data_IF_983225468386
#
_entry.id   IF_983225468386
#
_cell.length_a   1.000
_cell.length_b   1.000
_cell.length_c   1.000
_cell.angle_alpha   90.00
_cell.angle_beta   90.00
_cell.angle_gamma   90.00
#
_symmetry.space_group_name_H-M   'P 1'
#
loop_
_entity.id
_entity.type
_entity.pdbx_description
1 polymer ?
#
# COMPACT_ATOMS: atom_id res chain seq x y z
N UNK A 1 -7.84 -22.21 -8.92
CA UNK A 1 -7.49 -21.39 -7.23
C UNK A 1 -7.07 -19.78 -7.89
N UNK A 2 -7.56 -19.00 -7.72
CA UNK A 2 -7.09 -17.40 -7.69
C UNK A 2 -5.52 -17.11 -7.13
N UNK A 3 -4.98 -16.96 -7.55
CA UNK A 3 -3.38 -17.03 -7.01
C UNK A 3 -3.86 -15.63 -6.15
N UNK A 4 -3.11 -15.62 -5.06
CA UNK A 4 -3.11 -14.23 -3.41
C UNK A 4 -2.09 -12.93 -4.77
N UNK A 5 -2.83 -12.27 -4.40
CA UNK A 5 -2.37 -10.56 -5.02
C UNK A 5 -1.49 -10.09 -3.60
N UNK A 6 -0.27 -9.65 -4.05
CA UNK A 6 0.14 -8.73 -2.88
C UNK A 6 0.81 -7.10 -3.50
N UNK A 7 0.32 -6.10 -3.00
CA UNK A 7 0.30 -4.94 -3.55
C UNK A 7 0.63 -4.12 -2.05
N UNK A 8 2.17 -3.55 -2.76
CA UNK A 8 3.01 -3.09 -1.58
C UNK A 8 2.51 -0.98 -2.35
N UNK A 9 2.37 -0.28 -1.34
CA UNK A 9 1.84 0.95 -1.36
C UNK A 9 2.87 1.88 -0.45
N UNK A 10 3.75 2.18 -1.24
CA UNK A 10 4.92 2.75 -0.77
C UNK A 10 5.69 3.98 -1.78
N UNK A 11 6.18 5.03 -0.86
CA UNK A 11 6.62 6.30 -1.08
C UNK A 11 7.55 6.96 0.10
N UNK A 12 8.88 7.19 -0.63
CA UNK A 12 9.93 7.85 0.38
C UNK A 12 9.68 9.20 1.02
N UNK A 13 8.55 10.27 0.32
CA UNK A 13 8.28 11.21 1.23
C UNK A 13 6.72 10.85 2.03
N UNK A 14 6.76 11.50 3.35
CA UNK A 14 5.89 11.84 4.11
C UNK A 14 4.12 12.26 3.88
N UNK A 15 3.11 11.97 4.07
CA UNK A 15 2.01 12.92 4.01
C UNK A 15 1.49 12.69 2.47
N UNK A 16 1.94 11.83 1.55
CA UNK A 16 1.66 11.25 0.34
C UNK A 16 0.49 10.64 0.11
N UNK A 17 -0.40 10.99 1.01
CA UNK A 17 -1.87 9.54 1.36
C UNK A 17 -1.27 7.87 0.73
N UNK A 18 -0.58 7.33 1.67
CA UNK A 18 -0.02 6.04 1.34
C UNK A 18 -1.46 5.44 2.13
N UNK A 19 -1.60 5.49 3.66
CA UNK A 19 -2.09 4.65 4.37
C UNK A 19 -3.99 4.97 3.89
N UNK A 20 -3.72 6.23 2.93
CA UNK A 20 -5.22 6.50 2.87
C UNK A 20 -5.43 5.99 1.22
N UNK A 21 -4.27 5.87 0.79
CA UNK A 21 -4.37 4.75 -0.42
C UNK A 21 -4.55 3.23 -0.43
N UNK A 22 -4.41 2.95 0.40
CA UNK A 22 -4.18 1.25 1.15
C UNK A 22 -5.60 1.41 1.96
N UNK A 23 -6.46 1.95 2.90
CA UNK A 23 -7.64 1.94 2.88
C UNK A 23 -8.44 2.05 1.59
N UNK A 24 -8.63 3.04 0.97
CA UNK A 24 -9.46 2.93 -0.08
C UNK A 24 -9.38 2.00 -1.34
N UNK A 25 -8.21 1.51 -1.59
CA UNK A 25 -8.20 -0.12 -2.46
C UNK A 25 -8.48 -0.82 -1.76
N UNK A 26 -8.05 -1.46 -0.49
CA UNK A 26 -8.55 -2.43 -0.15
C UNK A 26 -9.81 -2.27 0.53
N UNK A 27 -11.09 -1.19 0.83
CA UNK A 27 -12.02 -1.04 1.21
C UNK A 27 -12.89 -1.60 -0.79
N UNK A 28 -12.11 -0.20 -1.59
CA UNK A 28 -12.78 -0.93 -2.91
C UNK A 28 -12.59 -2.68 -3.24
N UNK A 29 -11.40 -3.45 -3.21
CA UNK A 29 -11.29 -4.83 -3.51
C UNK A 29 -12.56 -5.36 -2.71
N UNK A 30 -12.69 -5.08 -1.82
CA UNK A 30 -13.81 -5.27 -0.38
C UNK A 30 -14.86 -5.75 -0.81
N UNK A 31 -15.15 -4.43 -1.61
CA UNK A 31 -16.71 -4.50 -2.20
C UNK A 31 -16.97 -5.01 -3.29
N UNK A 32 -15.93 -4.82 -4.04
CA UNK A 32 -15.83 -6.31 -5.15
C UNK A 32 -16.06 -7.78 -4.56
N UNK A 33 -16.41 -7.97 -3.52
CA UNK A 33 -16.22 -9.45 -2.91
C UNK A 33 -14.76 -10.44 -2.95
N UNK A 34 -13.43 -9.04 -3.18
CA UNK A 34 -12.48 -10.09 -2.57
C UNK A 34 -13.00 -9.91 -0.99
N UNK A 35 -11.69 -11.09 -0.38
CA UNK A 35 -11.40 -11.04 0.90
C UNK A 35 -9.61 -10.55 0.81
N UNK A 36 -10.11 -9.43 1.46
CA UNK A 36 -8.24 -8.15 1.76
C UNK A 36 -7.73 -8.47 3.20
N UNK A 37 -6.73 -8.85 3.24
CA UNK A 37 -5.59 -7.90 4.11
C UNK A 37 -5.06 -7.01 4.40
N UNK A 38 -4.54 -5.90 5.12
CA UNK A 38 -4.74 -4.81 5.20
C UNK A 38 -3.01 -5.24 5.98
N UNK A 39 -2.09 -4.70 6.03
CA UNK A 39 -0.79 -4.89 6.95
C UNK A 39 -0.13 -3.72 7.07
N UNK A 40 -0.13 -2.97 8.39
CA UNK A 40 0.82 -2.02 8.55
C UNK A 40 2.12 -2.03 8.66
N UNK A 41 3.06 -1.75 7.71
CA UNK A 41 4.40 -1.85 8.09
C UNK A 41 5.23 -0.56 8.97
N UNK A 42 4.27 0.58 8.55
CA UNK A 42 5.13 2.09 9.55
C UNK A 42 4.85 1.58 11.07
N UNK A 43 6.24 2.16 11.78
CA UNK A 43 6.27 2.21 12.90
C UNK A 43 5.32 3.36 13.40
N UNK A 44 4.86 4.09 12.89
CA UNK A 44 4.28 5.66 13.73
C UNK A 44 2.24 4.78 13.60
N UNK A 45 1.99 3.81 13.26
CA UNK A 45 0.98 2.74 13.11
C UNK A 45 -0.28 3.62 12.42
N UNK A 46 -0.04 4.54 11.75
CA UNK A 46 -1.03 5.11 10.58
C UNK A 46 -2.56 4.58 10.86
N UNK A 47 -2.02 3.25 10.23
CA UNK A 47 -2.91 2.25 9.78
C UNK A 47 -3.72 1.91 10.63
N UNK A 48 -2.99 1.41 11.84
CA UNK A 48 -3.57 0.78 12.94
C UNK A 48 -4.45 1.43 13.32
N UNK A 49 -3.67 2.60 13.94
CA UNK A 49 -4.79 3.87 14.37
C UNK A 49 -5.86 4.10 14.17
N UNK A 50 -5.78 4.08 12.11
CA UNK A 50 -7.49 4.65 11.48
C UNK A 50 -8.31 3.34 11.93
N UNK A 51 -7.89 2.08 12.57
CA UNK A 51 -8.88 0.97 12.26
C UNK A 51 -9.94 1.22 14.14
N UNK A 52 -8.98 2.21 15.30
CA UNK A 52 -9.52 2.32 16.43
C UNK A 52 -8.45 1.44 17.58
N UNK A 53 -7.50 0.86 17.01
CA UNK A 53 -6.79 -0.01 17.53
C UNK A 53 -5.72 1.03 18.78
N UNK A 54 -5.75 0.71 20.13
CA UNK A 54 -5.32 1.20 21.22
C UNK A 54 -3.66 0.64 20.84
N UNK A 55 -2.78 1.59 21.53
CA UNK A 55 -1.26 1.58 20.93
C UNK A 55 -0.66 1.10 22.26
N UNK A 56 -1.36 1.11 23.14
CA UNK A 56 -1.48 0.73 24.67
C UNK A 56 -2.13 -0.05 25.46
N UNK A 57 -2.10 -1.56 26.13
CA UNK A 57 -0.59 -1.64 25.38
C UNK A 57 -0.59 -2.41 24.45
N UNK A 58 1.07 -2.24 23.33
CA UNK A 58 0.82 -2.61 22.02
C UNK A 58 0.22 -3.81 21.72
N UNK A 59 -0.59 -3.64 20.21
CA UNK A 59 -1.49 -4.74 19.95
C UNK A 59 -0.19 -5.91 19.23
N UNK A 60 -0.51 -7.39 19.31
CA UNK A 60 0.19 -8.36 18.51
C UNK A 60 0.35 -8.00 16.87
N UNK A 61 0.86 -7.94 16.45
CA UNK A 61 1.26 -7.79 14.68
C UNK A 61 2.57 -7.71 13.98
N UNK A 62 2.79 -6.89 13.45
CA UNK A 62 3.84 -7.14 11.82
C UNK A 62 5.39 -8.06 12.80
N UNK A 63 5.19 -7.49 14.10
CA UNK A 63 6.59 -7.11 14.88
C UNK A 63 6.72 -9.23 15.01
N UNK A 64 5.81 -9.71 15.38
CA UNK A 64 5.95 -11.25 15.41
C UNK A 64 6.16 -12.05 14.51
N UNK A 65 6.05 -11.46 12.96
CA UNK A 65 6.35 -12.31 11.76
C UNK A 65 8.05 -11.97 11.48
N UNK A 66 8.29 -10.84 12.19
CA UNK A 66 10.42 -11.43 12.61
C UNK A 66 10.75 -11.71 13.60
N UNK A 67 10.44 -12.45 14.63
CA UNK A 67 10.38 -13.16 15.82
C UNK A 67 10.56 -14.93 15.82
N UNK A 68 11.67 -15.54 16.38
CA UNK A 68 11.91 -16.87 16.21
C UNK A 68 11.46 -17.89 17.57
N UNK A 69 10.36 -18.49 16.96
CA UNK A 69 9.96 -18.54 15.86
C UNK A 69 8.97 -17.45 15.29
N UNK A 70 9.01 -17.30 14.05
CA UNK A 70 7.84 -16.11 13.19
C UNK A 70 6.42 -16.97 13.55
N UNK A 71 6.02 -15.61 14.24
CA UNK A 71 3.82 -15.94 13.93
C UNK A 71 3.43 -15.94 13.10
N UNK A 72 2.74 -16.86 12.90
CA UNK A 72 1.55 -17.32 11.53
C UNK A 72 0.87 -16.01 11.66
N UNK A 73 0.33 -15.48 10.43
CA UNK A 73 0.06 -14.19 9.42
C UNK A 73 -1.54 -14.37 10.02
N UNK A 74 -2.44 -15.86 9.89
CA UNK A 74 -3.53 -16.00 10.46
C UNK A 74 -3.87 -15.75 12.06
N UNK A 75 -3.10 -15.62 12.91
CA UNK A 75 -2.82 -15.75 13.94
C UNK A 75 -2.87 -13.82 14.19
N UNK A 76 -2.50 -13.14 13.14
CA UNK A 76 -2.31 -11.47 13.70
C UNK A 76 -3.51 -10.73 12.98
N UNK A 77 -4.48 -12.01 12.10
CA UNK A 77 -5.49 -10.69 11.41
C UNK A 77 -6.57 -10.76 11.81
N UNK A 78 -6.56 -9.44 11.86
CA UNK A 78 -8.03 -8.81 12.89
C UNK A 78 -9.12 -8.43 12.25
N UNK A 79 -10.41 -8.94 12.00
CA UNK A 79 -11.45 -8.69 11.33
C UNK A 79 -11.81 -7.15 11.85
N UNK A 80 -12.15 -6.85 10.60
CA UNK A 80 -12.97 -5.18 10.72
C UNK A 80 -14.25 -5.08 10.70
N UNK A 81 -14.57 -3.61 10.78
CA UNK A 81 -16.29 -3.17 9.88
C UNK A 81 -16.44 -3.58 8.71
N UNK A 82 -15.94 -3.65 8.60
CA UNK A 82 -15.92 -3.77 6.82
C UNK A 82 -15.87 -5.23 6.34
N UNK A 83 -16.86 -5.90 5.86
CA UNK A 83 -17.19 -7.31 5.64
C UNK A 83 -16.06 -7.44 4.67
N UNK A 84 -15.06 -8.80 4.59
CA UNK A 84 -14.17 -8.92 3.86
C UNK A 84 -12.44 -8.19 4.08
N UNK A 85 -12.69 -7.72 4.74
CA UNK A 85 -11.55 -6.48 5.26
C UNK A 85 -11.35 -7.08 6.26
N UNK A 86 -9.74 -7.63 6.50
CA UNK A 86 -9.15 -7.63 7.51
C UNK A 86 -7.94 -6.51 7.67
N UNK A 87 -7.30 -6.78 9.10
CA UNK A 87 -6.14 -5.73 8.94
C UNK A 87 -5.06 -6.72 10.26
N UNK A 88 -3.43 -6.57 9.88
CA UNK A 88 -2.77 -6.75 10.56
C UNK A 88 -2.17 -5.35 11.50
N UNK A 89 -1.81 -5.01 12.67
CA UNK A 89 -1.40 -3.92 13.32
C UNK A 89 0.49 -3.83 13.45
N UNK A 90 0.67 -2.61 13.19
CA UNK A 90 2.14 -2.24 13.40
C UNK A 90 2.02 -2.13 14.61
N UNK A 91 3.50 -2.01 14.78
CA UNK A 91 3.98 -1.26 16.57
C UNK A 91 5.18 -0.31 16.42
N UNK A 92 4.97 0.06 17.47
CA UNK A 92 6.32 0.97 17.55
C UNK A 92 7.60 0.11 17.81
N UNK A 93 8.03 -0.46 18.11
CA UNK A 93 8.97 -1.58 18.07
C UNK A 93 9.78 -1.69 16.86
N UNK A 94 8.84 -1.92 15.62
CA UNK A 94 9.43 -1.93 14.32
C UNK A 94 10.34 -0.94 14.11
N UNK A 95 10.17 0.44 14.63
CA UNK A 95 11.50 1.44 14.30
C UNK A 95 12.63 0.90 14.69
N UNK A 96 12.27 -0.20 16.49
CA UNK A 96 13.79 -0.90 16.75
C UNK A 96 14.42 -1.91 15.76
N UNK A 97 13.39 -2.21 15.40
CA UNK A 97 13.79 -3.80 13.79
C UNK A 97 14.62 -2.99 12.99
N UNK A 98 14.24 -1.94 12.88
CA UNK A 98 14.92 -1.35 11.28
C UNK A 98 16.10 -1.18 11.72
N UNK A 99 16.36 -0.52 12.74
CA UNK A 99 18.08 0.02 13.24
C UNK A 99 18.87 -1.01 13.60
N UNK A 100 18.26 -2.34 13.98
CA UNK A 100 18.86 -3.35 13.98
C UNK A 100 19.18 -4.52 13.12
N UNK A 101 18.53 -4.11 11.81
CA UNK A 101 18.30 -4.85 10.80
C UNK A 101 19.62 -5.36 10.17
N UNK A 102 20.67 -4.08 10.28
CA UNK A 102 21.40 -3.80 9.34
C UNK A 102 22.66 -4.74 9.53
N UNK A 103 22.66 -5.70 11.02
CA UNK A 103 23.40 -7.17 11.50
C UNK A 103 22.70 -8.41 11.52
N UNK A 104 21.72 -8.50 10.82
CA UNK A 104 21.17 -9.41 11.17
C UNK A 104 20.55 -10.11 9.36
N UNK A 105 21.43 -11.27 8.93
CA UNK A 105 21.32 -11.58 7.76
C UNK A 105 19.87 -12.19 7.84
N UNK A 106 19.02 -12.46 6.62
CA UNK A 106 17.96 -13.30 6.82
C UNK A 106 16.43 -12.71 6.79
N UNK A 107 16.68 -11.09 7.52
CA UNK A 107 15.33 -10.42 7.87
C UNK A 107 15.07 -9.30 6.64
N UNK A 108 15.47 -9.47 5.69
CA UNK A 108 14.73 -8.80 4.24
C UNK A 108 13.71 -9.99 3.43
N UNK A 109 14.02 -11.26 4.10
CA UNK A 109 12.68 -12.22 3.03
C UNK A 109 11.81 -12.55 4.18
N UNK A 110 11.64 -12.48 5.61
CA UNK A 110 11.20 -12.42 6.40
C UNK A 110 9.25 -12.26 6.19
N UNK A 111 9.05 -11.35 5.77
CA UNK A 111 7.58 -10.94 5.16
C UNK A 111 7.11 -11.85 3.99
N UNK A 112 8.10 -11.65 2.75
CA UNK A 112 7.99 -13.16 1.80
C UNK A 112 7.61 -14.23 2.16
N UNK A 113 8.17 -14.81 3.77
CA UNK A 113 8.16 -16.27 3.46
C UNK A 113 7.03 -16.51 4.37
N UNK A 114 6.82 -15.18 5.68
CA UNK A 114 5.16 -15.46 6.36
C UNK A 114 3.85 -15.46 4.90
N UNK A 115 4.11 -14.55 4.16
CA UNK A 115 2.70 -14.19 3.03
C UNK A 115 2.75 -15.46 2.44
N UNK A 116 4.00 -16.38 1.71
CA UNK A 116 4.24 -17.73 1.02
C UNK A 116 3.18 -18.76 1.82
N UNK A 117 3.30 -18.61 3.34
CA UNK A 117 3.05 -19.79 3.92
C UNK A 117 1.08 -19.29 4.23
N UNK A 118 0.74 -18.33 4.14
CA UNK A 118 -0.67 -17.86 4.19
C UNK A 118 -1.42 -17.87 2.70
N UNK A 119 -1.43 -19.16 2.57
CA UNK A 119 -2.15 -19.47 1.39
C UNK A 119 -4.08 -19.59 1.47
N UNK A 120 -4.36 -19.44 0.78
CA UNK A 120 -6.19 -19.52 0.88
C UNK A 120 -6.89 -18.53 1.59
N UNK A 121 -6.53 -18.19 2.01
CA UNK A 121 -6.98 -17.21 3.43
C UNK A 121 -7.72 -15.46 2.84
N UNK A 122 -6.97 -14.78 2.16
CA UNK A 122 -7.19 -13.49 1.12
C UNK A 122 -7.01 -13.72 0.03
N UNK A 123 -7.20 -12.82 -0.94
CA UNK A 123 -6.96 -12.68 -2.41
C UNK A 123 -6.39 -12.08 -2.61
N UNK A 124 -6.74 -10.80 -1.46
CA UNK A 124 -5.34 -9.52 -1.93
C UNK A 124 -4.64 -9.15 -0.48
N UNK A 125 -3.61 -8.93 -0.44
CA UNK A 125 -2.65 -7.96 0.63
C UNK A 125 -2.29 -7.01 0.32
N UNK A 126 -2.70 -6.10 0.89
CA UNK A 126 -2.68 -4.51 0.47
C UNK A 126 -1.03 -4.19 1.86
N UNK A 127 0.03 -3.61 1.70
CA UNK A 127 1.10 -3.92 2.42
C UNK A 127 1.25 -2.14 2.18
N UNK A 128 1.27 -1.44 3.92
CA UNK A 128 1.04 0.17 3.93
C UNK A 128 2.40 0.55 4.43
N UNK A 129 3.32 1.13 3.71
CA UNK A 129 4.55 1.48 4.26
C UNK A 129 5.32 2.57 4.63
N UNK A 130 6.26 2.07 5.55
CA UNK A 130 6.37 3.71 6.30
C UNK A 130 7.21 4.02 5.34
N UNK A 131 7.78 5.85 5.20
CA UNK A 131 8.31 6.92 4.44
C UNK A 131 9.68 6.65 4.37
N UNK A 132 10.53 5.46 5.11
CA UNK A 132 12.06 5.30 5.16
C UNK A 132 11.93 3.80 4.24
N UNK A 133 13.41 4.13 3.46
CA UNK A 133 13.84 3.14 2.85
C UNK A 133 14.70 2.33 3.55
N UNK A 134 14.21 1.35 4.59
CA UNK A 134 14.80 0.78 5.01
C UNK A 134 14.03 -0.85 4.70
N UNK A 135 14.73 -1.96 6.20
CA UNK A 135 13.99 -3.09 5.82
C UNK A 135 12.77 -3.49 5.89
N UNK A 136 12.22 -3.13 6.32
CA UNK A 136 10.29 -3.06 6.31
C UNK A 136 9.70 -2.71 4.41
N UNK A 137 10.42 -1.48 4.01
CA UNK A 137 10.08 -1.41 2.37
C UNK A 137 10.33 -2.44 1.64
N UNK A 138 11.63 -2.74 1.65
CA UNK A 138 12.58 -3.72 1.26
C UNK A 138 11.94 -5.12 1.53
N UNK A 139 11.25 -5.49 2.52
CA UNK A 139 10.79 -6.68 2.91
C UNK A 139 9.24 -6.81 1.94
N UNK A 140 8.61 -5.25 2.05
CA UNK A 140 7.27 -5.11 1.50
C UNK A 140 7.79 -5.58 -0.16
N UNK A 141 8.54 -4.84 -0.83
CA UNK A 141 8.76 -4.53 -2.39
C UNK A 141 9.29 -6.31 -2.50
N UNK A 142 10.45 -7.08 -1.98
CA UNK A 142 10.61 -8.00 -2.28
C UNK A 142 9.46 -8.89 -2.37
N UNK A 143 8.43 -9.20 -1.95
CA UNK A 143 6.74 -9.89 -1.58
C UNK A 143 5.78 -9.54 -2.50
N UNK A 144 5.38 -8.14 -2.56
CA UNK A 144 4.81 -7.92 -3.85
C UNK A 144 5.28 -7.84 -5.40
N UNK A 145 3.73 -8.12 -5.46
CA UNK A 145 3.25 -8.82 -7.04
C UNK A 145 3.48 -7.16 -8.21
N UNK A 146 2.65 -5.73 -6.85
CA UNK A 146 2.90 -4.79 -7.90
C UNK A 146 3.18 -3.76 -6.67
N UNK A 147 3.84 -2.65 -6.90
CA UNK A 147 4.29 -1.27 -6.20
C UNK A 147 3.18 -0.42 -7.13
N UNK A 148 2.62 0.36 -5.47
CA UNK A 148 1.67 1.41 -6.00
C UNK A 148 2.35 2.82 -5.36
N UNK A 149 2.63 3.89 -5.76
CA UNK A 149 3.23 4.91 -5.58
C UNK A 149 2.70 6.14 -5.42
N UNK A 150 1.40 6.38 -4.59
CA UNK A 150 0.74 7.19 -4.39
C UNK A 150 1.79 8.86 -4.43
N UNK A 151 1.86 9.61 -5.10
CA UNK A 151 2.87 10.84 -5.23
C UNK A 151 1.74 11.65 -5.42
N UNK A 152 1.92 13.01 -4.48
CA UNK A 152 1.48 14.62 -4.22
C UNK A 152 1.85 15.03 -6.07
N UNK A 153 0.75 15.64 -6.63
CA UNK A 153 0.68 16.28 -7.52
C UNK A 153 1.64 18.06 -7.39
N UNK A 154 2.64 17.64 -6.44
CA UNK A 154 3.51 18.99 -6.49
C UNK A 154 5.12 18.90 -7.25
N UNK A 155 5.81 19.89 -7.79
CA UNK A 155 6.92 19.86 -7.93
C UNK A 155 8.11 19.05 -7.47
N UNK A 156 7.88 19.43 -5.57
CA UNK A 156 9.24 18.69 -4.99
C UNK A 156 8.86 17.07 -5.07
N UNK A 157 8.07 16.51 -5.23
CA UNK A 157 7.66 15.32 -5.05
C UNK A 157 8.09 14.44 -6.00
N UNK A 158 8.33 15.18 -7.47
CA UNK A 158 9.12 14.00 -8.27
C UNK A 158 10.23 13.83 -7.99
N UNK A 159 10.82 14.35 -7.66
CA UNK A 159 12.47 13.49 -7.12
C UNK A 159 12.24 12.38 -6.16
N UNK A 160 11.76 12.34 -5.23
CA UNK A 160 11.23 11.51 -4.75
C UNK A 160 10.00 10.39 -5.14
N UNK A 161 9.76 10.61 -6.16
CA UNK A 161 9.06 9.59 -7.69
C UNK A 161 9.81 8.75 -8.12
N UNK A 162 10.93 9.39 -8.61
CA UNK A 162 12.09 9.25 -9.50
C UNK A 162 13.06 7.96 -8.70
N UNK A 163 13.26 8.87 -7.48
CA UNK A 163 13.97 7.62 -6.30
C UNK A 163 13.39 6.38 -6.05
N UNK A 164 11.94 6.53 -6.03
CA UNK A 164 10.90 5.21 -5.63
C UNK A 164 10.86 4.18 -6.85
N UNK A 165 10.56 4.65 -8.03
CA UNK A 165 10.77 3.92 -9.10
C UNK A 165 12.01 3.68 -9.37
N UNK A 166 13.41 4.36 -9.44
CA UNK A 166 14.64 3.64 -8.98
C UNK A 166 14.82 2.31 -8.27
N UNK A 167 14.11 2.43 -6.79
CA UNK A 167 13.95 1.69 -5.88
C UNK A 167 13.46 0.37 -6.10
N UNK A 168 12.49 0.57 -7.09
CA UNK A 168 11.59 -0.06 -7.63
C UNK A 168 12.22 -1.42 -8.34
N UNK A 169 12.69 -0.73 -9.44
CA UNK A 169 13.88 -1.21 -10.46
C UNK A 169 14.84 -2.02 -10.59
N UNK A 170 15.50 -1.52 -8.88
CA UNK A 170 16.63 -2.55 -8.04
C UNK A 170 16.30 -3.75 -7.30
N UNK A 171 14.94 -3.98 -7.05
CA UNK A 171 14.46 -4.74 -6.11
C UNK A 171 14.07 -5.94 -7.17
N UNK A 172 13.47 -5.46 -8.39
CA UNK A 172 12.65 -6.33 -9.96
C UNK A 172 14.25 -6.95 -9.85
N UNK A 173 15.44 -6.39 -10.73
CA UNK A 173 16.65 -6.82 -10.68
C UNK A 173 17.13 -8.29 -9.94
N UNK A 174 17.06 -7.55 -8.71
CA UNK A 174 17.49 -8.32 -7.64
C UNK A 174 16.44 -9.81 -7.50
N UNK A 175 15.29 -9.52 -7.24
CA UNK A 175 14.51 -10.80 -7.25
C UNK A 175 14.07 -11.61 -8.62
N UNK A 176 14.57 -11.18 -9.71
CA UNK A 176 15.08 -11.85 -11.41
C UNK A 176 13.11 -11.79 -11.03
N UNK A 177 12.00 -11.11 -10.82
CA UNK A 177 10.76 -11.13 -10.94
C UNK A 177 10.20 -9.20 -10.97
N UNK A 178 9.39 -9.59 -12.09
CA UNK A 178 8.70 -8.45 -12.55
C UNK A 178 7.89 -7.77 -11.04
N UNK A 179 7.97 -6.35 -11.55
CA UNK A 179 7.17 -5.54 -10.46
C UNK A 179 6.73 -4.75 -11.03
N UNK A 180 5.54 -4.82 -11.64
CA UNK A 180 4.48 -3.89 -12.21
C UNK A 180 4.37 -2.73 -11.06
N UNK A 181 4.94 -1.08 -11.72
CA UNK A 181 5.01 -0.11 -10.63
C UNK A 181 3.39 0.90 -11.16
N UNK A 182 2.66 0.95 -9.91
CA UNK A 182 1.38 2.07 -10.99
C UNK A 182 1.43 3.40 -9.89
N UNK A 183 1.68 4.65 -10.82
CA UNK A 183 1.72 5.88 -9.92
C UNK A 183 0.65 6.51 -9.91
N UNK A 184 -0.04 7.42 -8.73
CA UNK A 184 -1.01 7.56 -8.71
C UNK A 184 -0.70 9.24 -7.68
N UNK A 185 -1.40 10.04 -9.46
CA UNK A 185 -1.08 11.37 -8.57
C UNK A 185 -2.24 11.48 -7.37
N UNK A 186 -1.65 12.40 -6.24
CA UNK A 186 -2.71 12.38 -5.33
C UNK A 186 -2.39 13.96 -4.62
N UNK A 187 -3.34 14.35 -3.94
CA UNK A 187 -3.93 15.78 -3.45
C UNK A 187 -3.55 16.68 -4.25
N UNK A 188 -4.08 15.82 -5.69
CA UNK A 188 -4.39 17.29 -6.67
C UNK A 188 -5.61 18.17 -6.19
N UNK A 189 -5.04 19.43 -6.43
CA UNK A 189 -5.90 20.67 -6.84
C UNK A 189 -5.93 20.77 -8.13
N UNK A 190 -7.03 21.50 -8.74
CA UNK A 190 -7.49 20.99 -10.24
C UNK A 190 -7.55 22.91 -10.27
N UNK A 191 -7.03 23.79 -9.45
CA UNK A 191 -7.35 25.43 -9.13
C UNK A 191 -5.43 26.10 -9.70
N UNK A 192 -4.47 24.91 -9.01
CA UNK A 192 -3.01 25.10 -9.27
C UNK A 192 -2.55 24.74 -10.78
N UNK A 193 -2.28 25.31 -11.41
CA UNK A 193 -1.13 25.12 -12.61
C UNK A 193 0.09 24.50 -12.09
N UNK A 194 0.42 24.90 -11.07
CA UNK A 194 1.62 23.58 -10.45
C UNK A 194 1.14 22.20 -10.46
N UNK A 195 0.15 21.83 -10.07
CA UNK A 195 -0.36 20.67 -10.09
C UNK A 195 -0.53 20.12 -11.29
N UNK A 196 -1.41 20.66 -12.13
CA UNK A 196 -1.24 20.38 -14.02
C UNK A 196 0.10 20.12 -14.30
N UNK A 197 0.85 20.81 -14.37
CA UNK A 197 2.19 20.88 -14.82
C UNK A 197 3.08 19.77 -13.99
N UNK A 198 2.71 19.35 -12.69
CA UNK A 198 3.45 18.59 -12.20
C UNK A 198 2.73 16.83 -12.56
N UNK A 199 1.39 16.99 -12.88
CA UNK A 199 1.15 15.35 -13.18
C UNK A 199 1.39 15.29 -14.89
N UNK A 200 1.70 16.45 -15.44
CA UNK A 200 2.21 15.93 -16.91
C UNK A 200 3.64 15.92 -17.21
N UNK A 201 4.21 15.83 -16.19
CA UNK A 201 5.27 15.76 -15.81
C UNK A 201 5.86 14.46 -15.42
N UNK A 202 5.34 14.27 -14.49
CA UNK A 202 4.77 12.21 -14.10
C UNK A 202 4.33 11.48 -15.59
N UNK A 203 3.89 11.58 -16.18
CA UNK A 203 3.63 11.58 -17.49
C UNK A 203 4.50 11.23 -18.39
N UNK A 204 5.11 12.36 -18.68
CA UNK A 204 5.78 12.85 -19.64
C UNK A 204 7.30 11.46 -19.09
N UNK A 205 7.88 11.55 -18.30
CA UNK A 205 8.65 10.61 -17.08
C UNK A 205 8.60 9.55 -16.99
N UNK A 206 7.57 8.63 -16.60
CA UNK A 206 6.88 7.56 -16.39
C UNK A 206 5.95 6.67 -17.13
N UNK A 207 5.16 7.63 -18.42
CA UNK A 207 4.46 7.21 -19.22
C UNK A 207 3.34 6.26 -18.63
N UNK A 208 3.30 5.11 -19.18
CA UNK A 208 1.63 3.93 -18.85
C UNK A 208 1.46 3.82 -17.86
N UNK A 209 2.87 3.80 -16.92
CA UNK A 209 2.73 3.53 -15.11
C UNK A 209 2.19 4.94 -14.59
N UNK A 210 1.75 5.63 -15.01
CA UNK A 210 1.23 7.05 -14.18
C UNK A 210 -0.17 6.49 -14.71
N UNK A 211 -1.28 7.17 -13.96
CA UNK A 211 -2.86 6.75 -14.11
C UNK A 211 -3.10 8.11 -14.57
N UNK A 212 -3.56 8.25 -15.74
CA UNK A 212 -3.92 9.34 -16.34
C UNK A 212 -5.15 10.66 -15.57
N UNK A 213 -5.48 9.71 -14.52
CA UNK A 213 -6.55 10.46 -13.45
C UNK A 213 -5.41 11.32 -12.24
N UNK A 214 -6.45 11.64 -11.29
CA UNK A 214 -5.42 12.42 -10.08
C UNK A 214 -6.71 11.88 -9.00
N UNK A 215 -5.85 11.66 -7.83
CA UNK A 215 -6.86 11.51 -6.68
C UNK A 215 -7.17 13.27 -6.10
N UNK A 216 -7.82 14.04 -5.70
CA UNK A 216 -8.52 15.07 -5.64
C UNK A 216 -8.05 15.31 -4.20
N UNK A 217 -7.86 16.25 -4.17
CA UNK A 217 -7.79 16.78 -2.22
C UNK A 217 -9.11 17.27 -1.84
N UNK A 218 -9.77 15.82 -1.06
CA UNK A 218 -11.07 16.16 -0.53
C UNK A 218 -11.01 15.72 0.99
N UNK A 219 -11.26 16.84 1.64
CA UNK A 219 -11.81 16.40 3.45
C UNK A 219 -12.43 15.21 4.04
N UNK A 220 -13.00 14.44 2.84
CA UNK A 220 -13.91 13.42 3.50
C UNK A 220 -12.75 12.09 3.64
N UNK A 221 -11.91 12.27 2.48
CA UNK A 221 -10.71 10.86 2.79
C UNK A 221 -9.28 11.83 3.45
N UNK A 222 -9.32 12.69 4.05
CA UNK A 222 -8.31 12.80 4.43
C UNK A 222 -8.46 12.62 6.14
N UNK A 223 -9.21 12.13 6.88
CA UNK A 223 -9.52 11.45 7.88
C UNK A 223 -9.49 9.85 8.20
N UNK A 224 -8.69 9.14 7.69
CA UNK A 224 -8.25 7.56 7.72
C UNK A 224 -9.50 6.85 8.44
N UNK A 225 -9.38 7.63 9.69
CA UNK A 225 -10.76 7.00 10.61
C UNK A 225 -12.24 6.55 9.24
N UNK A 226 -12.48 7.77 8.88
CA UNK A 226 -13.45 7.69 7.97
C UNK A 226 -13.92 6.45 7.01
N UNK A 227 -12.46 5.87 6.32
CA UNK A 227 -12.13 4.69 5.30
C UNK A 227 -12.27 3.57 6.12
N UNK A 228 -12.46 3.61 7.69
CA UNK A 228 -12.72 2.10 8.48
C UNK A 228 -13.91 1.61 8.65
N UNK A 229 -14.91 2.75 8.68
CA UNK A 229 -16.59 2.08 8.66
C UNK A 229 -17.29 1.69 7.31
N UNK A 230 -18.14 1.16 7.77
CA UNK A 230 -19.40 0.47 6.64
C UNK A 230 -19.65 1.98 6.28
N UNK A 231 -20.01 2.42 4.55
CA UNK A 231 -20.67 3.08 4.02
C UNK A 231 -22.19 2.90 4.41
N UNK A 232 -23.34 3.90 4.67
CA UNK A 232 -24.33 3.68 5.12
C UNK A 232 -24.85 4.12 3.98
N UNK A 233 -24.34 4.86 2.84
CA UNK A 233 -25.17 5.12 1.61
C UNK A 233 -24.24 5.39 0.87
N UNK A 234 -23.87 4.24 -0.53
CA UNK A 234 -23.36 4.22 -1.63
C UNK A 234 -23.41 5.12 -2.54
N UNK A 235 -24.60 6.17 -2.31
CA UNK A 235 -25.15 7.17 -2.90
C UNK A 235 -24.28 8.66 -3.88
N UNK A 236 -23.18 8.81 -2.42
CA UNK A 236 -22.39 9.92 -2.95
C UNK A 236 -21.39 9.41 -2.43
N UNK A 237 -19.96 8.95 -2.66
CA UNK A 237 -18.70 8.19 -1.93
C UNK A 237 -17.76 9.24 -2.30
N UNK A 238 -18.45 10.84 -2.46
CA UNK A 238 -17.23 12.01 -2.42
C UNK A 238 -16.34 11.64 -3.54
N UNK A 239 -15.50 13.12 -4.19
CA UNK A 239 -15.09 13.06 -5.33
C UNK A 239 -13.43 11.76 -4.79
N UNK A 240 -12.82 12.19 -3.68
CA UNK A 240 -11.83 11.21 -3.77
C UNK A 240 -11.96 9.75 -3.68
N UNK A 241 -13.05 9.27 -3.02
CA UNK A 241 -13.83 8.02 -2.79
C UNK A 241 -14.18 7.25 -4.57
N UNK A 242 -14.66 8.16 -4.99
CA UNK A 242 -15.05 7.89 -6.92
C UNK A 242 -13.64 8.16 -7.69
N UNK A 243 -13.14 8.50 -7.15
CA UNK A 243 -10.98 8.81 -7.91
C UNK A 243 -10.54 7.51 -7.84
N UNK A 244 -10.05 6.83 -6.36
CA UNK A 244 -10.08 5.58 -6.14
C UNK A 244 -10.46 4.29 -6.55
N UNK A 245 -11.85 4.51 -6.46
CA UNK A 245 -12.58 3.29 -7.86
C UNK A 245 -12.52 3.40 -8.74
N UNK A 246 -12.04 4.55 -9.39
CA UNK A 246 -11.22 4.74 -11.05
C UNK A 246 -9.90 4.03 -11.31
N UNK A 247 -9.21 4.35 -10.20
CA UNK A 247 -7.86 4.23 -10.03
C UNK A 247 -7.74 2.65 -9.72
N UNK A 248 -8.48 1.96 -9.17
CA UNK A 248 -8.11 0.55 -8.68
C UNK A 248 -8.76 -0.41 -10.02
N UNK A 249 -9.76 0.22 -10.49
CA UNK A 249 -10.24 -0.11 -11.98
C UNK A 249 -9.49 0.11 -13.09
N UNK A 250 -8.71 0.85 -13.23
CA UNK A 250 -7.43 0.92 -13.99
C UNK A 250 -6.16 0.12 -13.55
N UNK A 251 -6.00 -0.25 -11.98
CA UNK A 251 -5.16 -1.20 -11.78
C UNK A 251 -5.52 -2.60 -12.19
N UNK A 252 -6.66 -2.99 -11.95
CA UNK A 252 -6.84 -4.37 -12.12
C UNK A 252 -7.18 -4.53 -13.42
N UNK A 253 -7.51 -3.69 -14.83
CA UNK A 253 -7.35 -3.60 -15.89
C UNK A 253 -5.88 -4.46 -16.36
N UNK A 254 -5.18 -3.39 -15.91
CA UNK A 254 -3.38 -3.65 -16.15
C UNK A 254 -2.89 -4.75 -15.82
N UNK A 255 -3.42 -5.40 -14.48
CA UNK A 255 -3.29 -6.85 -13.65
C UNK A 255 -3.21 -8.08 -14.83
N UNK A 256 -4.97 -7.56 -15.32
CA UNK A 256 -5.33 -8.61 -16.11
C UNK A 256 -4.78 -8.76 -17.19
N UNK A 257 -4.17 -7.68 -18.49
CA UNK A 257 -3.39 -7.39 -19.04
C UNK A 257 -1.75 -8.04 -19.13
N UNK A 258 -1.27 -8.28 -18.05
CA UNK A 258 -0.04 -8.70 -17.54
C UNK A 258 0.07 -10.50 -17.45
N UNK A 259 -1.26 -10.92 -16.61
CA UNK A 259 -1.63 -12.07 -16.70
C UNK A 259 -1.77 -12.82 -18.34
N UNK A 260 -2.48 -12.18 -19.22
CA UNK A 260 -2.63 -12.30 -20.56
C UNK A 260 -1.02 -12.37 -20.90
N UNK A 261 -0.22 -11.57 -20.76
CA UNK A 261 0.81 -11.37 -21.98
C UNK A 261 1.81 -13.09 -20.98
N UNK A 262 1.88 -13.14 -19.38
CA UNK A 262 2.22 -14.38 -18.90
C UNK A 262 2.12 -15.79 -19.08
N UNK A 263 1.20 -16.07 -19.61
CA UNK A 263 0.42 -17.25 -19.88
C UNK A 263 0.43 -17.80 -21.15
#
# INVERSE_FOLDING_TARGET
>A
MNRMRIWAIANQKGGVGKTTTTLALGRGLAALGHRVLLIDLDPHASLTRAFGVALDPPPQGVLELFATPPAELSALAHATAIPGLDHVCAQAALATLERRSANQPGLGLALQQALTRHHGQHDYILLDCAPTLGLLMINALAAADRLIIPTQAEPLALHGLDGMVRTGEMVERSRRRTLPMSILPTLFDRRTRAGHETVKLMQERHGQRVWEDAIPVDTRICNAASLTVPSQSDDYPGRGLAAYRRALEWILADDAQQMERAA
#
